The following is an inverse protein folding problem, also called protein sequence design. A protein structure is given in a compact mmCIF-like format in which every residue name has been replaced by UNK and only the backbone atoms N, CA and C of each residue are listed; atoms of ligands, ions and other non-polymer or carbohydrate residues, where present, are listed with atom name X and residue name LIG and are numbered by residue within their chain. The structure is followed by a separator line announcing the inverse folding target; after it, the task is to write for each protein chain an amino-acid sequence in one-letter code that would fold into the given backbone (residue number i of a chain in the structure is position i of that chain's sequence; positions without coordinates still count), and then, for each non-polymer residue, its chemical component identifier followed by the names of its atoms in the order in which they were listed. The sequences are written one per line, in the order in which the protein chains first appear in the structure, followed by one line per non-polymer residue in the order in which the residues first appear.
data_IF_811515726455
#
_entry.id   IF_811515726455
#
_cell.length_a   1.000
_cell.length_b   1.000
_cell.length_c   1.000
_cell.angle_alpha   90.00
_cell.angle_beta   90.00
_cell.angle_gamma   90.00
#
_symmetry.space_group_name_H-M   'P 1'
#
loop_
_entity.id
_entity.type
_entity.pdbx_description
1 polymer ?
#
# COMPACT_ATOMS: atom_id res chain seq x y z
N UNK A 1 10.48 8.98 13.49
CA UNK A 1 10.75 7.57 12.74
C UNK A 1 10.31 5.93 13.31
N UNK A 2 10.06 5.12 12.17
CA UNK A 2 9.64 3.75 12.81
C UNK A 2 10.47 3.12 13.35
N UNK A 3 10.25 2.52 14.65
CA UNK A 3 11.06 1.35 15.06
C UNK A 3 10.73 0.14 14.87
N UNK A 4 11.77 -0.75 13.84
CA UNK A 4 11.24 -1.84 13.31
C UNK A 4 11.65 -3.09 14.57
N UNK A 5 10.36 -3.80 14.81
CA UNK A 5 10.36 -5.03 15.25
C UNK A 5 9.16 -5.92 14.95
N UNK A 6 9.61 -6.65 13.99
CA UNK A 6 8.32 -7.53 13.45
C UNK A 6 8.67 -9.02 13.77
N UNK A 7 7.87 -9.67 14.38
CA UNK A 7 8.28 -11.23 14.75
C UNK A 7 7.55 -12.05 14.23
N UNK A 8 5.96 -11.82 13.74
CA UNK A 8 5.07 -12.32 13.56
C UNK A 8 3.86 -11.38 12.76
N UNK A 9 2.76 -12.08 12.27
CA UNK A 9 1.79 -11.46 11.60
C UNK A 9 0.46 -11.10 12.57
N UNK A 10 0.65 -11.64 13.81
CA UNK A 10 -0.57 -11.79 14.97
C UNK A 10 -0.52 -11.17 16.08
N UNK A 11 0.73 -10.59 16.59
CA UNK A 11 0.98 -9.61 17.39
C UNK A 11 0.54 -8.35 17.68
N UNK A 12 0.27 -7.42 18.87
CA UNK A 12 -0.36 -6.31 18.36
C UNK A 12 0.33 -5.43 17.75
N UNK A 13 -0.51 -4.85 17.03
CA UNK A 13 0.07 -3.99 15.62
C UNK A 13 0.25 -2.29 16.38
N UNK A 14 1.43 -2.07 16.66
CA UNK A 14 1.98 -0.65 17.16
C UNK A 14 1.72 1.04 16.17
N UNK A 15 2.52 0.39 15.09
CA UNK A 15 2.67 1.32 14.03
C UNK A 15 2.57 0.35 12.51
N UNK A 16 2.48 1.04 11.57
CA UNK A 16 1.95 0.73 10.03
C UNK A 16 2.06 1.59 9.09
N UNK A 17 2.66 1.04 7.78
CA UNK A 17 2.56 1.80 6.64
C UNK A 17 1.18 1.16 5.85
N UNK A 18 0.72 2.26 5.97
CA UNK A 18 -0.96 2.22 4.97
C UNK A 18 -0.62 3.19 3.62
N UNK A 19 -0.96 2.25 2.25
CA UNK A 19 -1.01 2.92 1.37
C UNK A 19 -1.93 3.93 1.07
N UNK A 20 -1.93 4.76 -0.37
CA UNK A 20 -2.80 5.58 -0.10
C UNK A 20 -3.64 5.10 -1.94
N UNK A 21 -4.97 5.42 -2.33
CA UNK A 21 -5.82 5.51 -2.77
C UNK A 21 -5.58 6.77 -3.96
N UNK A 22 -5.32 7.56 -3.89
CA UNK A 22 -5.26 8.89 -4.59
C UNK A 22 -3.81 8.64 -5.86
N UNK A 23 -4.74 9.44 -7.36
CA UNK A 23 -3.98 9.21 -8.11
C UNK A 23 -3.30 7.60 -8.40
N UNK A 24 -4.56 6.74 -9.04
CA UNK A 24 -4.10 5.14 -8.94
C UNK A 24 -3.51 5.33 -10.09
N UNK A 25 -3.94 6.16 -11.22
CA UNK A 25 -3.95 6.23 -12.37
C UNK A 25 -5.12 6.08 -12.98
N UNK A 26 -4.92 5.17 -14.53
CA UNK A 26 -6.00 5.04 -15.36
C UNK A 26 -6.67 3.54 -14.80
N UNK A 27 -7.95 3.31 -15.50
CA UNK A 27 -8.19 1.91 -15.16
C UNK A 27 -7.54 0.90 -15.95
N UNK A 28 -6.66 -0.09 -16.08
CA UNK A 28 -5.83 -0.93 -16.51
C UNK A 28 -6.89 -1.81 -17.93
N UNK A 29 -6.19 -1.85 -18.87
CA UNK A 29 -6.88 -2.86 -20.00
C UNK A 29 -6.81 -4.39 -19.52
N UNK A 30 -7.87 -5.05 -19.99
CA UNK A 30 -7.73 -6.71 -19.84
C UNK A 30 -6.69 -7.29 -19.81
N UNK A 31 -5.89 -6.52 -20.99
CA UNK A 31 -4.39 -7.52 -21.58
C UNK A 31 -3.66 -6.90 -20.09
N UNK A 32 -3.63 -6.12 -19.40
CA UNK A 32 -2.89 -5.36 -18.62
C UNK A 32 -2.72 -5.94 -17.56
N UNK A 33 -3.79 -6.76 -16.76
CA UNK A 33 -4.69 -7.33 -15.84
C UNK A 33 -3.79 -8.61 -15.72
N UNK A 34 -2.70 -8.40 -13.89
CA UNK A 34 -1.53 -9.47 -13.59
C UNK A 34 -2.64 -10.15 -13.26
N UNK A 35 -3.65 -9.81 -12.58
CA UNK A 35 -4.55 -11.16 -11.55
C UNK A 35 -6.09 -11.44 -12.10
N UNK A 36 -6.50 -12.30 -11.93
CA UNK A 36 -7.92 -12.67 -12.54
C UNK A 36 -9.21 -11.83 -11.77
N UNK A 37 -8.52 -10.98 -10.83
CA UNK A 37 -10.56 -10.59 -9.92
C UNK A 37 -10.01 -9.01 -10.21
N UNK A 38 -8.95 -8.62 -10.90
CA UNK A 38 -8.99 -6.88 -11.43
C UNK A 38 -9.77 -7.28 -12.85
N UNK A 39 -9.44 -8.39 -13.54
CA UNK A 39 -9.76 -8.67 -14.89
C UNK A 39 -11.36 -8.69 -14.79
N UNK A 40 -11.36 -9.58 -14.03
CA UNK A 40 -13.11 -9.84 -13.96
C UNK A 40 -13.70 -8.55 -13.74
N UNK A 41 -13.32 -7.54 -12.52
CA UNK A 41 -13.71 -6.16 -12.49
C UNK A 41 -13.68 -5.46 -13.99
N UNK A 42 -12.56 -5.37 -14.43
CA UNK A 42 -12.59 -4.87 -16.02
C UNK A 42 -13.66 -4.74 -17.15
N UNK A 43 -13.23 -6.15 -16.98
CA UNK A 43 -14.55 -7.03 -18.14
C UNK A 43 -15.82 -6.64 -17.52
N UNK A 44 -16.62 -6.58 -16.53
CA UNK A 44 -17.88 -6.19 -15.88
C UNK A 44 -17.96 -4.87 -15.42
N UNK A 45 -16.95 -3.47 -15.82
CA UNK A 45 -17.25 -2.30 -15.80
C UNK A 45 -17.12 -1.77 -14.36
N UNK A 46 -17.05 -2.68 -13.56
CA UNK A 46 -17.09 -2.18 -11.98
C UNK A 46 -15.76 -2.18 -11.05
N UNK A 47 -14.13 -2.08 -11.87
CA UNK A 47 -13.49 -1.88 -11.41
C UNK A 47 -12.96 -0.37 -10.60
N UNK A 48 -12.52 -0.69 -9.76
CA UNK A 48 -12.41 0.40 -8.52
C UNK A 48 -12.33 1.93 -8.96
N UNK A 49 -13.11 2.99 -8.39
CA UNK A 49 -13.32 4.05 -8.49
C UNK A 49 -11.84 4.84 -7.43
N UNK A 50 -11.28 5.97 -7.86
CA UNK A 50 -10.93 6.09 -6.62
C UNK A 50 -11.18 7.04 -5.78
N UNK A 51 -12.33 7.41 -6.03
CA UNK A 51 -13.47 7.84 -4.49
C UNK A 51 -14.04 6.56 -3.70
N UNK A 52 -14.29 5.37 -4.16
CA UNK A 52 -14.44 4.83 -3.85
C UNK A 52 -12.89 4.19 -2.83
N UNK A 53 -12.16 4.02 -3.08
CA UNK A 53 -11.23 3.56 -2.84
C UNK A 53 -10.26 4.76 -1.64
N UNK A 54 -10.88 5.91 -2.04
CA UNK A 54 -10.11 6.96 -0.80
C UNK A 54 -11.26 6.45 0.32
N UNK A 55 -11.89 6.60 0.20
CA UNK A 55 -13.52 6.22 1.27
C UNK A 55 -13.41 5.00 2.31
N UNK A 56 -12.76 3.77 1.42
CA UNK A 56 -12.41 2.90 2.17
C UNK A 56 -11.12 2.82 3.17
N UNK A 57 -10.15 3.57 2.55
CA UNK A 57 -8.85 3.32 3.22
C UNK A 57 -8.99 4.73 4.05
N UNK A 58 -9.75 5.53 4.11
CA UNK A 58 -10.06 7.06 5.09
C UNK A 58 -10.97 6.01 6.33
N UNK A 59 -11.39 4.94 5.74
CA UNK A 59 -12.31 3.99 6.84
C UNK A 59 -11.43 3.48 8.11
N UNK A 60 -10.54 2.53 6.80
CA UNK A 60 -9.46 1.49 8.02
C UNK A 60 -8.49 2.60 8.55
N UNK A 61 -7.90 3.51 8.07
CA UNK A 61 -7.36 3.86 8.72
C UNK A 61 -7.62 4.38 10.14
N UNK A 62 -9.35 5.26 9.83
CA UNK A 62 -9.88 5.54 11.36
C UNK A 62 -9.89 4.77 12.17
N UNK A 63 -10.30 3.31 11.79
CA UNK A 63 -10.43 1.61 12.75
C UNK A 63 -8.79 1.94 13.66
N UNK A 64 -7.80 1.65 12.77
CA UNK A 64 -5.97 1.68 13.02
C UNK A 64 -6.27 2.60 14.15
N UNK A 65 -6.69 4.13 13.61
CA UNK A 65 -6.50 5.02 15.00
C UNK A 65 -7.50 4.77 16.07
N UNK A 66 -8.22 4.39 16.05
CA UNK A 66 -9.45 4.22 17.09
C UNK A 66 -8.52 2.83 17.98
N UNK A 67 -7.63 1.82 17.47
CA UNK A 67 -6.62 1.04 18.06
C UNK A 67 -5.75 1.60 18.75
N UNK A 68 -5.40 2.79 18.40
CA UNK A 68 -4.21 3.49 18.74
C UNK A 68 -2.93 2.50 17.92
N UNK A 69 -3.25 2.53 16.99
CA UNK A 69 -2.07 1.85 15.84
C UNK A 69 -1.60 3.65 15.25
N UNK A 70 -0.05 3.64 15.27
CA UNK A 70 0.46 4.72 14.57
C UNK A 70 0.59 4.48 13.19
N UNK A 71 -0.41 5.17 11.97
CA UNK A 71 -0.29 5.21 10.64
C UNK A 71 0.78 6.23 10.05
N UNK A 72 1.56 5.55 9.40
CA UNK A 72 2.24 6.32 8.45
C UNK A 72 1.82 6.19 7.01
N UNK A 73 2.32 6.60 5.78
CA UNK A 73 1.21 7.08 4.94
C UNK A 73 2.81 6.97 3.65
N UNK A 74 2.72 6.44 2.79
CA UNK A 74 3.75 7.19 1.73
C UNK A 74 3.53 8.57 0.75
N UNK A 75 4.62 9.19 0.14
CA UNK A 75 4.57 9.83 -0.46
C UNK A 75 3.77 10.09 -1.58
N UNK A 76 2.78 10.52 -2.20
CA UNK A 76 1.93 10.77 -3.31
C UNK A 76 3.01 10.79 -4.62
N UNK A 77 2.49 9.64 -5.31
CA UNK A 77 3.12 9.89 -7.13
C UNK A 77 2.16 9.59 -7.93
N UNK A 78 2.15 10.69 -8.59
CA UNK A 78 0.76 10.70 -9.72
C UNK A 78 0.89 9.78 -10.70
N UNK A 79 -0.23 9.43 -11.04
CA UNK A 79 -0.68 8.13 -11.96
C UNK A 79 0.03 6.74 -11.20
N UNK A 80 -0.05 6.36 -9.90
CA UNK A 80 0.37 5.28 -9.40
C UNK A 80 -0.52 4.53 -8.55
N UNK A 81 -0.44 3.41 -8.68
CA UNK A 81 -1.32 2.52 -7.32
C UNK A 81 -0.59 2.35 -6.81
N UNK A 82 -0.81 3.05 -4.98
CA UNK A 82 0.28 2.86 -3.78
C UNK A 82 -0.26 2.37 -2.76
N UNK A 83 -1.60 1.75 -2.83
CA UNK A 83 -3.00 0.88 -2.09
C UNK A 83 -1.98 0.07 -1.46
N UNK A 84 -1.04 -1.00 -1.67
CA UNK A 84 -0.42 -2.09 -2.02
C UNK A 84 1.07 -1.99 -1.02
N UNK A 85 1.28 -0.95 -0.29
CA UNK A 85 2.79 -1.08 0.88
C UNK A 85 3.39 -2.33 1.01
N UNK A 86 2.56 -3.27 1.32
CA UNK A 86 3.45 -4.67 1.30
C UNK A 86 3.97 -5.22 0.65
N UNK A 87 3.67 -4.75 -1.28
CA UNK A 87 4.33 -6.08 -2.05
C UNK A 87 6.02 -4.98 -2.51
N UNK A 88 6.15 -3.66 -1.85
CA UNK A 88 7.63 -2.99 -2.07
C UNK A 88 8.37 -3.42 -0.86
N UNK A 89 7.65 -3.67 0.02
CA UNK A 89 8.89 -3.74 1.53
C UNK A 89 8.16 -4.84 2.47
N UNK A 90 9.10 -5.32 3.20
CA UNK A 90 7.92 -6.21 4.63
C UNK A 90 9.91 -6.12 5.78
N UNK A 91 8.97 -6.59 6.99
CA UNK A 91 10.10 -6.30 8.12
C UNK A 91 10.21 -7.44 8.69
N UNK A 92 11.95 -7.67 8.90
CA UNK A 92 11.36 -9.11 9.53
C UNK A 92 12.57 -9.08 10.96
N UNK A 93 12.09 -8.97 12.21
CA UNK A 93 12.91 -8.36 12.88
C UNK A 93 12.91 -7.11 13.01
N UNK A 94 14.18 -7.09 13.19
CA UNK A 94 13.96 -5.16 13.11
C UNK A 94 15.14 -4.90 11.32
N UNK A 95 14.78 -5.78 10.53
CA UNK A 95 15.33 -5.35 9.36
C UNK A 95 13.97 -4.81 8.29
N UNK A 96 14.39 -3.87 7.66
CA UNK A 96 13.55 -3.58 6.37
C UNK A 96 13.96 -4.68 5.20
N UNK A 97 13.02 -5.01 4.51
CA UNK A 97 13.61 -5.36 3.16
C UNK A 97 12.58 -5.32 1.87
N UNK A 98 13.84 -4.28 1.02
CA UNK A 98 12.99 -4.25 -0.15
C UNK A 98 12.50 -5.16 -0.74
N UNK A 99 11.31 -5.40 -1.79
CA UNK A 99 11.16 -6.85 -2.50
C UNK A 99 12.26 -6.71 -3.89
N UNK A 100 12.06 -7.16 -4.09
CA UNK A 100 12.80 -7.35 -5.44
C UNK A 100 11.23 -7.81 -6.41
N UNK A 101 10.60 -7.07 -6.51
CA UNK A 101 9.56 -6.93 -7.33
C UNK A 101 9.84 -5.86 -8.89
N UNK A 102 8.81 -6.48 -9.72
CA UNK A 102 8.96 -5.66 -11.07
C UNK A 102 9.50 -4.42 -11.11
N UNK A 103 10.63 -3.92 -12.30
CA UNK A 103 11.41 -3.18 -12.33
C UNK A 103 10.49 -1.67 -12.21
N UNK A 104 8.98 -1.44 -12.82
CA UNK A 104 8.48 -0.31 -13.07
C UNK A 104 8.06 -0.03 -10.89
N UNK A 105 7.83 -0.90 -10.38
CA UNK A 105 7.64 -0.54 -8.89
C UNK A 105 8.75 0.03 -8.03
N UNK A 106 9.83 0.06 -8.34
CA UNK A 106 11.21 1.05 -7.56
C UNK A 106 10.44 2.15 -6.85
N UNK A 107 10.11 3.27 -7.79
CA UNK A 107 9.66 4.11 -6.96
C UNK A 107 8.55 4.57 -5.95
N UNK A 108 7.78 3.66 -5.86
CA UNK A 108 6.85 3.51 -4.78
C UNK A 108 7.69 2.67 -3.54
N UNK A 109 9.13 2.38 -3.09
CA UNK A 109 9.85 1.98 -2.53
C UNK A 109 10.65 3.52 -2.00
N UNK A 110 10.76 4.37 -2.85
CA UNK A 110 11.24 5.45 -2.53
C UNK A 110 10.57 6.52 -2.27
N UNK A 111 8.93 6.83 -2.07
CA UNK A 111 7.73 7.10 -1.42
C UNK A 111 7.76 6.73 -0.03
N UNK A 112 8.30 5.29 0.62
CA UNK A 112 8.15 5.55 2.05
C UNK A 112 9.52 5.78 2.72
N UNK A 113 10.36 6.06 2.04
CA UNK A 113 12.01 6.36 2.75
C UNK A 113 11.94 7.24 3.63
N UNK A 114 11.21 8.44 3.63
CA UNK A 114 10.51 9.39 4.61
C UNK A 114 10.07 8.76 5.91
N UNK A 115 9.60 7.66 5.83
CA UNK A 115 9.31 7.02 7.22
C UNK A 115 9.86 6.21 7.80
N UNK A 116 11.31 5.73 7.19
CA UNK A 116 12.45 5.09 7.68
C UNK A 116 13.25 5.98 8.06
N UNK A 117 13.77 5.52 9.25
CA UNK A 117 15.16 5.55 9.58
C UNK A 117 16.00 5.27 9.12
N UNK A 118 17.09 5.69 7.54
CA UNK A 118 17.80 5.44 6.77
C UNK A 118 18.87 6.07 7.43
#
# INVERSE_FOLDING_TARGET
MLQLNVRDETSPLKAVVLGIANSPGPIPKPEEAYDPKSLEHILAGTYPREEDMIGEMEAFNSVLRKHGVKVFRPELLENCNQIFSRDIAFVIEDKLIKANILPEREKEFEAIIHVLDV
#
